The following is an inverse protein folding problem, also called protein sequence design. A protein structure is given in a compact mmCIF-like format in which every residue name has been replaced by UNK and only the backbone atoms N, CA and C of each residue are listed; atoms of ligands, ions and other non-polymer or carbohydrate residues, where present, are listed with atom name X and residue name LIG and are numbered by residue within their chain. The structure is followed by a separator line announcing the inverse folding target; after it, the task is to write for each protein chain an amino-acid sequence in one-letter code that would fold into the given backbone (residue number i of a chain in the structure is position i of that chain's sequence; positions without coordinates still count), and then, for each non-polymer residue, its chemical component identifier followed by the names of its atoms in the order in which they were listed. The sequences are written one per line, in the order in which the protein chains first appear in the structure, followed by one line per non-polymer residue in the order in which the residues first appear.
data_IF_598450190383
#
_entry.id   IF_598450190383
#
_cell.length_a   1.000
_cell.length_b   1.000
_cell.length_c   1.000
_cell.angle_alpha   90.00
_cell.angle_beta   90.00
_cell.angle_gamma   90.00
#
_symmetry.space_group_name_H-M   'P 1'
#
loop_
_entity.id
_entity.type
_entity.pdbx_description
1 polymer ?
#
# COMPACT_ATOMS: atom_id res chain seq x y z
N UNK A 1 8.69 11.77 5.79
CA UNK A 1 8.55 11.27 4.75
C UNK A 1 7.57 11.59 3.81
N UNK A 2 7.33 11.98 2.74
CA UNK A 2 5.71 12.58 2.17
C UNK A 2 5.25 11.64 1.15
N UNK A 3 4.00 11.27 1.08
CA UNK A 3 3.42 9.99 0.83
C UNK A 3 2.31 10.71 -0.59
N UNK A 4 2.21 9.81 -1.88
CA UNK A 4 1.80 10.87 -2.59
C UNK A 4 0.39 9.05 -3.05
N UNK A 5 -1.27 10.15 -2.71
CA UNK A 5 -1.94 8.99 -3.30
C UNK A 5 -2.05 8.52 -4.91
N UNK A 6 -2.01 6.93 -4.92
CA UNK A 6 -2.06 6.58 -6.38
C UNK A 6 -3.65 5.97 -6.35
N UNK A 7 -4.46 6.69 -7.82
CA UNK A 7 -5.83 6.54 -7.67
C UNK A 7 -5.94 5.53 -8.81
N UNK A 8 -4.67 4.94 -9.30
CA UNK A 8 -5.16 3.70 -10.25
C UNK A 8 -4.06 2.73 -10.15
N UNK A 9 -4.71 1.23 -10.07
CA UNK A 9 -4.21 0.64 -9.51
C UNK A 9 -2.86 0.02 -11.04
N UNK A 10 -2.83 -0.04 -11.78
CA UNK A 10 -1.86 -0.22 -13.24
C UNK A 10 -0.74 0.84 -12.78
N UNK A 11 -0.49 2.06 -12.25
CA UNK A 11 0.03 2.86 -11.60
C UNK A 11 1.14 2.14 -10.71
N UNK A 12 0.11 1.84 -9.53
CA UNK A 12 0.87 1.08 -8.00
C UNK A 12 1.57 -0.41 -8.89
N UNK A 13 1.15 -1.23 -9.91
CA UNK A 13 2.08 -2.05 -10.11
C UNK A 13 2.94 -1.85 -11.03
N UNK A 14 3.25 -0.53 -11.89
CA UNK A 14 4.74 -0.14 -12.23
C UNK A 14 5.26 0.19 -11.26
N UNK A 15 4.96 0.58 -10.16
CA UNK A 15 5.57 0.96 -8.91
C UNK A 15 6.48 0.02 -8.22
N UNK A 16 5.86 -1.08 -8.24
CA UNK A 16 6.10 -2.63 -7.57
C UNK A 16 7.05 -3.17 -8.62
N UNK A 17 6.63 -3.28 -9.12
CA UNK A 17 7.71 -3.71 -10.57
C UNK A 17 9.49 -3.47 -10.56
N UNK A 18 9.38 -1.60 -10.06
CA UNK A 18 10.56 -0.87 -9.67
C UNK A 18 11.28 -1.64 -8.45
N UNK A 19 10.82 -1.98 -7.24
CA UNK A 19 10.98 -2.52 -6.45
C UNK A 19 12.22 -3.65 -6.56
N UNK A 20 13.65 -3.68 -6.24
CA UNK A 20 14.71 -4.44 -7.17
C UNK A 20 15.51 -4.94 -5.98
N UNK A 21 15.27 -4.27 -4.44
CA UNK A 21 16.29 -4.64 -3.47
C UNK A 21 15.58 -4.08 -2.58
N UNK A 22 16.28 -4.57 -0.89
CA UNK A 22 16.22 -4.30 0.37
C UNK A 22 15.66 -5.43 0.80
N UNK A 23 15.56 -5.46 2.56
CA UNK A 23 14.75 -6.27 3.64
C UNK A 23 13.70 -5.11 3.73
N UNK A 24 12.22 -5.54 3.43
CA UNK A 24 11.18 -5.07 3.65
C UNK A 24 9.83 -5.38 4.55
N UNK A 25 9.78 -4.92 5.69
CA UNK A 25 8.77 -5.40 6.64
C UNK A 25 7.28 -4.68 6.06
N UNK A 26 6.33 -6.08 6.40
CA UNK A 26 5.07 -5.49 6.26
C UNK A 26 4.38 -5.85 7.92
N UNK A 27 3.46 -4.84 7.57
CA UNK A 27 3.04 -4.23 9.16
C UNK A 27 1.40 -4.58 8.92
N UNK A 28 0.58 -5.61 9.38
CA UNK A 28 -1.09 -5.49 9.49
C UNK A 28 -1.49 -5.92 10.68
N UNK A 29 -2.06 -4.63 11.23
CA UNK A 29 -2.96 -5.09 12.59
C UNK A 29 -1.74 -4.86 13.63
N UNK A 30 -0.92 -4.73 13.80
CA UNK A 30 0.21 -4.75 14.89
C UNK A 30 1.10 -5.86 14.47
N UNK A 31 0.88 -6.75 13.98
CA UNK A 31 1.88 -7.98 13.00
C UNK A 31 2.41 -7.81 11.83
N UNK A 32 4.10 -7.94 12.36
CA UNK A 32 5.04 -7.65 11.47
C UNK A 32 5.57 -8.54 10.72
N UNK A 33 6.10 -8.71 9.63
CA UNK A 33 6.80 -10.02 8.85
C UNK A 33 7.36 -9.46 7.65
N UNK A 34 8.82 -9.49 8.16
CA UNK A 34 10.04 -9.24 6.99
C UNK A 34 9.66 -9.96 5.60
N UNK A 35 10.61 -9.34 5.12
CA UNK A 35 9.78 -9.83 3.48
C UNK A 35 11.31 -9.11 2.72
N UNK A 36 11.90 -10.47 1.69
CA UNK A 36 12.59 -10.11 0.65
C UNK A 36 12.10 -9.35 -0.24
N UNK A 37 13.00 -8.35 -1.03
CA UNK A 37 12.29 -7.38 -2.42
C UNK A 37 11.30 -8.55 -3.14
N UNK A 38 11.89 -9.84 -3.44
CA UNK A 38 10.64 -10.64 -4.35
C UNK A 38 9.36 -11.27 -3.76
N UNK A 39 9.27 -11.16 -2.21
CA UNK A 39 8.39 -11.37 -1.38
C UNK A 39 7.11 -10.49 -0.95
N UNK A 40 7.77 -9.43 -1.35
CA UNK A 40 7.20 -8.38 -1.16
C UNK A 40 6.53 -7.25 -2.14
N UNK A 41 7.19 -7.95 -3.75
CA UNK A 41 6.68 -7.83 -4.73
C UNK A 41 5.07 -8.57 -4.78
N UNK A 42 5.32 -10.12 -4.88
CA UNK A 42 4.26 -10.65 -4.30
C UNK A 42 2.96 -10.58 -3.66
N UNK A 43 3.62 -9.99 -2.44
CA UNK A 43 2.73 -9.36 -1.48
C UNK A 43 1.80 -7.62 -1.75
N UNK A 44 2.84 -7.69 -2.53
CA UNK A 44 2.17 -6.34 -3.01
C UNK A 44 1.08 -6.35 -4.04
N UNK A 45 1.46 -7.10 -5.01
CA UNK A 45 0.45 -7.61 -6.24
C UNK A 45 -0.83 -8.30 -5.58
N UNK A 46 -1.06 -9.11 -4.37
CA UNK A 46 -1.95 -9.20 -3.85
C UNK A 46 -2.83 -8.29 -3.59
N UNK A 47 -2.39 -7.46 -2.85
CA UNK A 47 -3.04 -6.33 -2.44
C UNK A 47 -3.53 -5.41 -3.32
N UNK A 48 -3.15 -5.15 -4.49
CA UNK A 48 -3.30 -4.65 -5.43
C UNK A 48 -4.57 -4.99 -6.29
N UNK A 49 -4.26 -6.86 -5.92
CA UNK A 49 -5.62 -7.05 -7.05
C UNK A 49 -6.58 -7.16 -6.33
N UNK A 50 -6.56 -7.59 -5.00
CA UNK A 50 -7.50 -6.92 -3.75
C UNK A 50 -8.20 -6.00 -3.85
N UNK A 51 -7.51 -4.77 -3.90
CA UNK A 51 -8.81 -3.57 -3.87
C UNK A 51 -9.11 -3.74 -5.23
N UNK A 52 -8.25 -3.72 -6.49
CA UNK A 52 -9.19 -3.93 -7.82
C UNK A 52 -10.68 -4.80 -7.73
N UNK A 53 -10.25 -6.00 -6.66
CA UNK A 53 -12.10 -6.55 -7.08
C UNK A 53 -12.87 -5.67 -6.13
N UNK A 54 -12.43 -5.31 -4.67
CA UNK A 54 -12.96 -4.19 -4.36
C UNK A 54 -14.08 -3.11 -5.13
N UNK A 55 -13.49 -2.59 -5.76
CA UNK A 55 -13.55 -1.81 -7.10
C UNK A 55 -14.92 -1.94 -7.90
N UNK A 56 -14.21 -3.42 -8.52
CA UNK A 56 -15.17 -3.52 -9.29
C UNK A 56 -16.06 -4.41 -8.70
N UNK A 57 -16.43 -4.83 -7.49
CA UNK A 57 -17.56 -5.34 -6.71
C UNK A 57 -18.80 -4.50 -6.29
N UNK A 58 -17.49 -3.27 -5.69
CA UNK A 58 -18.71 -2.32 -5.06
C UNK A 58 -19.20 -1.38 -5.55
N UNK A 59 -20.16 -1.01 -6.26
CA UNK A 59 -20.68 0.30 -6.81
C UNK A 59 -20.98 1.33 -6.61
N UNK A 60 -20.89 0.99 -5.29
CA UNK A 60 -20.45 2.68 -4.22
C UNK A 60 -19.00 3.29 -3.96
N UNK A 61 -18.02 2.16 -4.42
CA UNK A 61 -16.35 2.83 -4.52
C UNK A 61 -16.37 3.91 -6.13
N UNK A 62 -16.03 5.11 -5.92
CA UNK A 62 -15.79 5.78 -6.77
C UNK A 62 -14.19 4.78 -7.35
N UNK A 63 -14.12 4.88 -8.97
CA UNK A 63 -13.18 4.76 -9.58
C UNK A 63 -11.93 5.25 -9.23
N UNK A 64 -12.03 6.95 -9.08
CA UNK A 64 -10.69 7.38 -8.24
C UNK A 64 -10.67 7.47 -7.01
N UNK A 65 -10.89 6.92 -6.44
CA UNK A 65 -10.92 6.73 -4.69
C UNK A 65 -9.64 5.90 -4.37
N UNK A 66 -8.45 6.43 -3.70
CA UNK A 66 -7.48 6.41 -3.65
C UNK A 66 -7.10 5.30 -2.51
N UNK A 67 -6.67 4.22 -2.55
CA UNK A 67 -6.20 3.21 -1.81
C UNK A 67 -4.90 3.41 -1.29
N UNK A 68 -4.02 3.81 -2.18
CA UNK A 68 -2.28 3.41 -2.08
C UNK A 68 -1.72 4.78 -1.94
N UNK A 69 -0.97 4.56 -0.85
CA UNK A 69 0.13 6.02 -1.07
C UNK A 69 1.45 5.41 -0.91
N UNK A 70 2.64 5.66 -1.72
CA UNK A 70 3.53 5.19 -1.92
C UNK A 70 4.31 6.52 -1.51
N UNK A 71 5.29 6.51 -0.61
CA UNK A 71 6.34 7.33 -0.66
C UNK A 71 7.42 7.52 -1.97
N UNK A 72 7.85 8.68 -2.30
CA UNK A 72 8.48 8.83 -3.63
C UNK A 72 8.58 7.75 -4.97
N UNK A 73 7.00 8.07 -5.77
CA UNK A 73 7.04 7.03 -6.62
C UNK A 73 8.00 6.79 -7.69
N UNK A 74 9.12 7.11 -7.70
CA UNK A 74 9.98 6.68 -8.62
C UNK A 74 11.09 5.83 -7.72
N UNK A 75 11.00 5.45 -6.40
CA UNK A 75 11.89 5.03 -5.57
C UNK A 75 11.01 4.61 -4.59
N UNK A 76 10.68 3.46 -4.61
CA UNK A 76 9.22 3.04 -3.18
C UNK A 76 10.16 2.85 -2.21
N UNK A 77 10.11 3.37 -1.23
CA UNK A 77 10.75 3.23 0.19
C UNK A 77 9.33 2.18 1.18
N UNK A 78 8.21 3.34 1.25
CA UNK A 78 6.98 2.57 1.51
C UNK A 78 5.92 3.06 0.67
N UNK A 79 4.82 1.95 1.26
CA UNK A 79 3.60 2.37 0.67
C UNK A 79 2.94 1.82 2.15
N UNK A 80 1.83 2.40 1.75
CA UNK A 80 0.48 2.54 2.85
C UNK A 80 -1.00 2.13 2.19
N UNK A 81 -1.33 1.46 2.49
CA UNK A 81 -2.73 0.64 2.13
C UNK A 81 -3.92 0.85 2.80
N UNK A 82 -4.90 1.25 2.46
CA UNK A 82 -6.12 1.56 3.00
C UNK A 82 -7.48 0.64 2.89
N UNK A 83 -8.23 0.76 3.60
CA UNK A 83 -9.42 -0.48 2.76
C UNK A 83 -10.43 0.14 3.29
N UNK A 84 -11.64 -0.74 2.63
CA UNK A 84 -13.14 -0.36 2.67
C UNK A 84 -13.13 0.63 4.38
N UNK A 85 -12.93 -0.56 5.13
CA UNK A 85 -13.38 -0.19 6.27
C UNK A 85 -12.18 1.56 6.86
N UNK A 86 -11.42 1.80 6.42
CA UNK A 86 -10.50 3.03 6.13
C UNK A 86 -11.59 4.13 5.87
N UNK A 87 -12.74 3.67 4.86
CA UNK A 87 -13.12 5.05 4.38
C UNK A 87 -14.82 5.82 5.09
N UNK A 88 -14.77 5.13 6.36
CA UNK A 88 -15.71 5.90 7.22
C UNK A 88 -15.60 7.11 7.55
N UNK A 89 -16.50 7.88 8.00
CA UNK A 89 -16.46 9.26 8.24
C UNK A 89 -15.73 10.10 9.42
N UNK A 90 -14.61 9.47 9.70
CA UNK A 90 -13.93 9.91 10.87
C UNK A 90 -13.09 11.21 10.66
N UNK A 91 -12.98 11.84 11.16
CA UNK A 91 -11.82 13.33 10.91
C UNK A 91 -10.64 13.11 11.27
N UNK A 92 -10.11 11.79 12.07
CA UNK A 92 -8.84 11.14 11.79
C UNK A 92 -8.84 10.18 10.76
N UNK A 93 -7.63 10.32 9.62
CA UNK A 93 -7.44 9.08 8.88
C UNK A 93 -7.20 7.86 9.49
N UNK A 94 -8.30 6.61 9.71
CA UNK A 94 -8.11 5.84 10.18
C UNK A 94 -6.63 5.09 10.04
N UNK A 95 -5.87 4.08 10.78
CA UNK A 95 -4.40 3.97 10.40
C UNK A 95 -4.55 2.93 9.68
N UNK A 96 -3.58 3.56 8.38
CA UNK A 96 -3.17 2.16 7.09
C UNK A 96 -3.69 0.80 7.66
N UNK A 97 -4.03 0.56 6.78
CA UNK A 97 -4.19 -1.34 7.21
C UNK A 97 -3.17 -2.02 7.14
N UNK A 98 -2.71 -1.66 5.73
CA UNK A 98 -1.47 -2.17 5.62
C UNK A 98 0.10 -1.41 5.49
N UNK A 99 0.97 -1.28 6.13
CA UNK A 99 2.08 -0.68 6.16
C UNK A 99 3.06 -1.42 5.26
N UNK A 100 3.59 -1.23 4.21
CA UNK A 100 4.94 -1.85 3.89
C UNK A 100 5.93 -0.65 3.24
N UNK A 101 7.33 -1.03 3.98
CA UNK A 101 8.55 -0.72 3.89
C UNK A 101 9.72 -0.93 3.99
N UNK A 102 10.62 -0.34 3.81
CA UNK A 102 11.86 -0.97 3.67
C UNK A 102 12.59 -1.06 5.45
N UNK A 103 13.07 -1.74 5.54
CA UNK A 103 13.48 -2.04 7.05
C UNK A 103 14.10 -0.91 7.95
N UNK A 104 14.97 -0.16 6.92
CA UNK A 104 15.53 0.71 7.82
C UNK A 104 14.49 2.26 8.15
N UNK A 105 13.16 2.24 7.52
CA UNK A 105 12.58 3.58 8.03
C UNK A 105 11.49 2.90 8.93
N UNK A 106 12.09 1.48 9.99
CA UNK A 106 11.03 0.85 11.10
C UNK A 106 11.63 2.15 12.30
N UNK A 107 10.27 2.42 12.99
CA UNK A 107 10.12 3.38 14.04
C UNK A 107 10.10 5.01 13.22
N UNK A 108 9.85 5.29 12.16
CA UNK A 108 10.10 6.14 11.09
C UNK A 108 8.12 6.40 10.65
N UNK A 109 7.38 5.82 10.37
CA UNK A 109 6.21 5.53 9.58
C UNK A 109 4.62 5.93 10.50
#
# INVERSE_FOLDING_TARGET
MRFYGIPFEDRVLEIVERITDGEWLYEENGNREELSAEEVKKKLLELVNMVKSWKQESRHIPAGTTFFFVSTPDNPQAIKVYDLSSLGCSSSLSPARWKVYKKEFEGQL
#
